data_IF_743920263124
#
_entry.id   IF_743920263124
#
_cell.length_a   1.000
_cell.length_b   1.000
_cell.length_c   1.000
_cell.angle_alpha   90.00
_cell.angle_beta   90.00
_cell.angle_gamma   90.00
#
_symmetry.space_group_name_H-M   'P 1'
#
loop_
_entity.id
_entity.type
_entity.pdbx_description
1 polymer ?
#
# COMPACT_ATOMS: atom_id res chain seq x y z
N UNK A 1 23.78 11.19 10.26
CA UNK A 1 22.81 12.63 10.15
C UNK A 1 21.36 12.34 9.64
N UNK A 2 21.69 11.33 8.02
CA UNK A 2 20.34 10.82 7.43
C UNK A 2 19.39 10.13 8.10
N UNK A 3 20.23 9.72 9.00
CA UNK A 3 19.41 8.58 10.19
C UNK A 3 18.48 9.33 11.00
N UNK A 4 19.40 10.73 11.95
CA UNK A 4 18.44 11.36 12.56
C UNK A 4 17.67 12.20 12.12
N UNK A 5 17.17 12.84 10.69
CA UNK A 5 16.79 13.43 9.91
C UNK A 5 15.36 12.66 9.59
N UNK A 6 15.42 11.18 9.14
CA UNK A 6 14.19 10.09 9.18
C UNK A 6 13.81 10.31 10.86
N UNK A 7 14.47 9.72 11.33
CA UNK A 7 13.83 9.66 12.94
C UNK A 7 13.33 11.13 13.46
N UNK A 8 13.76 12.16 13.18
CA UNK A 8 12.99 13.56 13.98
C UNK A 8 11.74 13.66 12.95
N UNK A 9 11.52 13.50 11.63
CA UNK A 9 11.12 13.93 10.92
C UNK A 9 9.58 12.46 11.16
N UNK A 10 9.83 11.15 11.26
CA UNK A 10 9.06 10.34 12.12
C UNK A 10 8.14 10.50 13.32
N UNK A 11 9.01 11.62 14.29
CA UNK A 11 8.67 12.12 15.37
C UNK A 11 7.41 13.04 15.65
N UNK A 12 8.27 14.39 14.54
CA UNK A 12 7.07 15.25 13.83
C UNK A 12 5.82 14.54 13.64
N UNK A 13 5.82 13.73 12.55
CA UNK A 13 4.55 13.16 11.90
C UNK A 13 3.78 12.05 12.88
N UNK A 14 3.91 11.98 14.54
CA UNK A 14 3.28 11.17 14.93
C UNK A 14 3.35 10.15 14.89
N UNK A 15 4.32 9.77 14.50
CA UNK A 15 5.07 7.88 14.07
C UNK A 15 5.07 7.28 15.33
N UNK A 16 5.81 7.94 16.19
CA UNK A 16 6.00 7.26 17.31
C UNK A 16 4.56 7.50 18.87
N UNK A 17 4.46 6.06 19.04
CA UNK A 17 3.89 5.94 20.27
C UNK A 17 4.40 6.38 21.51
N UNK A 18 4.09 6.64 23.00
CA UNK A 18 4.50 6.33 24.49
C UNK A 18 5.39 7.16 24.80
N UNK A 19 5.78 8.13 23.99
CA UNK A 19 7.19 8.54 24.11
C UNK A 19 7.37 9.20 25.65
N UNK A 20 8.55 9.30 26.09
CA UNK A 20 8.58 9.91 27.52
C UNK A 20 8.52 11.65 27.43
N UNK A 21 7.67 12.33 28.08
CA UNK A 21 7.49 13.75 27.91
C UNK A 21 8.82 14.93 27.64
N UNK A 22 9.90 14.03 28.40
CA UNK A 22 11.05 14.70 28.36
C UNK A 22 11.59 14.92 27.10
N UNK A 23 11.63 13.85 26.42
CA UNK A 23 11.85 12.89 25.03
C UNK A 23 11.21 14.01 23.97
N UNK A 24 9.94 13.88 23.87
CA UNK A 24 8.92 14.39 23.59
C UNK A 24 9.35 16.18 23.01
N UNK A 25 9.67 16.97 24.31
CA UNK A 25 9.89 18.23 24.25
C UNK A 25 11.29 18.23 23.27
N UNK A 26 12.65 17.59 23.89
CA UNK A 26 13.16 17.34 23.32
C UNK A 26 13.38 17.31 21.40
N UNK A 27 12.54 16.16 20.91
CA UNK A 27 12.51 16.06 19.90
C UNK A 27 11.16 16.90 19.08
N UNK A 28 10.46 17.70 19.78
CA UNK A 28 9.67 18.85 19.40
C UNK A 28 10.42 20.13 18.21
N UNK A 29 11.51 19.87 19.49
CA UNK A 29 12.39 21.11 18.42
C UNK A 29 13.69 20.94 17.78
N UNK A 30 13.71 19.43 17.20
CA UNK A 30 14.63 18.61 16.56
C UNK A 30 14.06 19.82 15.16
N UNK A 31 14.83 19.92 14.00
CA UNK A 31 14.20 20.34 12.63
C UNK A 31 15.10 19.17 12.01
N UNK A 32 14.17 18.09 11.43
CA UNK A 32 14.93 17.29 10.18
C UNK A 32 15.64 17.99 9.17
N UNK A 33 15.20 18.74 8.75
CA UNK A 33 15.86 19.65 7.26
C UNK A 33 16.95 19.88 7.65
N UNK A 34 17.85 20.51 9.50
CA UNK A 34 19.48 20.87 9.12
C UNK A 34 20.04 19.23 9.33
N UNK A 35 19.48 18.35 9.71
CA UNK A 35 20.31 16.83 9.56
C UNK A 35 19.79 16.42 8.27
N UNK A 36 19.16 16.35 7.69
CA UNK A 36 19.34 16.52 6.12
C UNK A 36 19.73 17.16 5.49
N UNK A 37 20.48 18.58 5.95
CA UNK A 37 21.85 19.33 5.15
C UNK A 37 22.50 19.12 5.15
N UNK A 38 22.97 18.55 6.51
CA UNK A 38 24.19 17.97 6.88
C UNK A 38 24.58 17.00 6.62
N UNK A 39 23.92 15.96 6.69
CA UNK A 39 23.79 14.90 5.69
C UNK A 39 24.13 14.56 4.58
N UNK A 40 23.13 16.18 3.96
CA UNK A 40 23.71 16.12 2.10
C UNK A 40 25.30 16.80 1.99
N UNK A 41 25.79 17.86 2.71
CA UNK A 41 26.97 18.26 2.43
C UNK A 41 28.38 17.31 3.36
N UNK A 42 27.88 16.44 3.47
CA UNK A 42 28.99 15.22 3.60
C UNK A 42 29.01 14.86 2.65
N UNK A 43 28.46 14.47 1.11
CA UNK A 43 28.84 13.48 0.26
C UNK A 43 29.67 14.73 -0.32
N UNK A 44 30.58 13.68 -1.19
CA UNK A 44 32.02 14.30 -2.08
C UNK A 44 31.21 15.00 -3.35
N UNK A 45 32.02 16.01 -3.89
CA UNK A 45 31.40 16.68 -4.80
C UNK A 45 31.14 15.70 -6.33
N UNK A 46 31.81 14.54 -6.51
CA UNK A 46 31.42 13.64 -7.38
C UNK A 46 31.21 12.25 -6.61
N UNK A 47 30.10 12.10 -7.06
CA UNK A 47 29.50 10.48 -6.77
C UNK A 47 30.40 9.13 -6.89
N UNK A 48 31.51 9.64 -7.60
CA UNK A 48 32.37 8.52 -7.42
C UNK A 48 33.52 7.99 -7.09
N UNK A 49 33.79 8.85 -6.37
CA UNK A 49 34.67 9.52 -5.14
C UNK A 49 33.67 9.19 -3.81
N UNK A 50 32.53 9.02 -3.38
CA UNK A 50 31.89 7.95 -2.72
C UNK A 50 32.20 6.79 -2.58
N UNK A 51 33.01 6.21 -2.37
CA UNK A 51 33.72 4.89 -1.82
C UNK A 51 33.16 4.10 -0.91
N UNK A 52 32.87 4.80 0.57
CA UNK A 52 31.71 4.22 1.44
C UNK A 52 30.93 3.34 1.50
N UNK A 53 30.68 2.40 2.18
CA UNK A 53 29.05 2.11 2.03
C UNK A 53 28.23 2.86 3.06
N UNK A 54 28.39 3.96 3.60
CA UNK A 54 27.79 4.99 4.41
C UNK A 54 27.24 5.84 3.71
N UNK A 55 27.97 5.72 2.42
CA UNK A 55 27.36 6.62 1.06
C UNK A 55 25.94 6.70 0.87
N UNK A 56 26.05 4.93 0.56
CA UNK A 56 25.04 4.37 -0.03
C UNK A 56 23.57 4.01 1.34
N UNK A 57 23.89 3.65 2.07
CA UNK A 57 23.33 3.90 3.13
C UNK A 57 22.74 5.57 3.60
N UNK A 58 23.36 6.15 3.51
CA UNK A 58 22.71 7.60 3.93
C UNK A 58 21.72 7.93 2.47
N UNK A 59 22.14 7.42 1.17
CA UNK A 59 21.23 7.89 -0.24
C UNK A 59 19.79 7.09 0.02
N UNK A 60 19.65 6.00 0.77
CA UNK A 60 18.71 5.11 0.82
C UNK A 60 18.11 5.99 1.75
N UNK A 61 18.41 6.11 2.99
CA UNK A 61 17.65 7.16 3.88
C UNK A 61 17.31 8.43 3.66
N UNK A 62 18.20 8.81 2.81
CA UNK A 62 17.51 9.98 2.36
C UNK A 62 16.54 10.17 1.49
N UNK A 63 16.14 9.18 0.67
CA UNK A 63 15.16 8.68 -0.51
C UNK A 63 13.62 8.68 0.27
N UNK A 64 14.25 7.60 1.37
CA UNK A 64 12.68 7.35 2.45
C UNK A 64 12.58 9.05 3.65
N UNK A 65 13.45 9.76 3.47
CA UNK A 65 12.92 10.79 3.98
C UNK A 65 12.30 11.72 3.44
N UNK A 66 12.77 11.79 1.78
CA UNK A 66 11.88 12.52 0.49
C UNK A 66 10.76 12.19 0.55
N UNK A 67 10.29 10.84 0.30
CA UNK A 67 9.00 10.27 -0.10
C UNK A 67 7.99 11.04 1.32
N UNK A 68 8.65 10.47 2.62
CA UNK A 68 8.15 10.97 3.45
C UNK A 68 7.57 12.29 3.47
N UNK A 69 8.43 13.31 3.14
CA UNK A 69 7.81 14.42 3.38
C UNK A 69 7.60 14.86 1.97
N UNK A 70 6.87 14.02 1.31
CA UNK A 70 6.13 14.54 0.11
C UNK A 70 7.31 15.05 -1.16
N UNK A 71 8.06 15.25 -1.07
CA UNK A 71 9.08 15.27 -1.90
C UNK A 71 9.66 14.34 -3.18
N UNK A 72 8.95 13.77 -4.08
CA UNK A 72 9.31 13.25 -5.10
C UNK A 72 10.67 13.56 -5.76
N UNK A 73 10.96 14.72 -6.62
CA UNK A 73 12.15 15.09 -7.43
C UNK A 73 13.46 14.44 -6.64
N UNK A 74 13.07 14.72 -5.19
CA UNK A 74 14.23 14.83 -4.20
C UNK A 74 14.26 12.84 -3.77
N UNK A 75 13.46 12.63 -3.68
CA UNK A 75 13.29 11.16 -3.64
C UNK A 75 13.95 9.88 -4.89
N UNK A 76 13.51 10.68 -5.82
CA UNK A 76 14.24 10.12 -7.36
C UNK A 76 15.72 10.77 -7.33
N UNK A 77 16.14 11.63 -7.10
CA UNK A 77 17.76 11.81 -6.98
C UNK A 77 18.42 11.41 -5.94
N UNK A 78 17.69 10.94 -4.85
CA UNK A 78 18.85 10.22 -3.92
C UNK A 78 18.42 8.65 -4.17
N UNK A 79 17.40 8.24 -4.84
CA UNK A 79 17.36 6.60 -5.24
C UNK A 79 17.87 6.83 -6.35
N UNK A 80 17.93 7.68 -7.53
CA UNK A 80 19.55 7.47 -8.52
C UNK A 80 20.94 7.72 -8.14
N UNK A 81 20.95 8.24 -7.01
CA UNK A 81 22.58 8.74 -6.31
C UNK A 81 23.04 7.15 -6.07
N UNK A 82 22.19 6.11 -5.32
CA UNK A 82 21.60 4.99 -4.82
C UNK A 82 22.36 3.73 -5.76
N UNK A 83 21.37 3.87 -6.92
CA UNK A 83 21.51 3.42 -7.66
C UNK A 83 22.59 2.97 -8.78
N UNK A 84 23.32 4.59 -8.77
CA UNK A 84 24.68 4.68 -8.99
C UNK A 84 25.84 4.39 -8.51
N UNK A 85 25.89 4.02 -7.40
CA UNK A 85 26.64 3.73 -6.43
C UNK A 85 26.17 2.06 -6.41
N UNK A 86 25.59 1.52 -6.51
CA UNK A 86 25.12 -0.04 -6.79
C UNK A 86 26.20 -0.31 -7.45
N UNK A 87 25.98 0.54 -9.48
CA UNK A 87 26.79 -0.05 -10.25
C UNK A 87 27.97 0.06 -10.25
N UNK A 88 28.99 1.47 -9.44
CA UNK A 88 29.87 2.00 -9.15
C UNK A 88 31.09 0.95 -8.17
N UNK A 89 29.98 0.47 -7.24
CA UNK A 89 30.51 -0.35 -5.87
C UNK A 89 30.20 -2.06 -6.58
N UNK A 90 29.91 -2.17 -7.51
CA UNK A 90 29.60 -3.81 -8.11
C UNK A 90 28.34 -4.60 -7.04
N UNK A 91 27.41 -3.73 -6.27
CA UNK A 91 26.54 -4.28 -4.56
C UNK A 91 25.42 -5.27 -5.36
N UNK A 92 25.36 -5.40 -6.47
CA UNK A 92 24.35 -6.21 -6.84
C UNK A 92 24.28 -7.75 -7.41
N UNK A 93 25.99 -7.74 -6.90
CA UNK A 93 26.94 -9.13 -7.03
C UNK A 93 27.75 -9.35 -5.83
N UNK A 94 27.39 -10.27 -5.11
CA UNK A 94 28.05 -10.67 -3.98
C UNK A 94 29.46 -11.34 -4.02
N UNK A 95 29.81 -11.32 -5.56
CA UNK A 95 31.83 -11.93 -5.75
C UNK A 95 32.09 -10.97 -5.87
N UNK A 96 31.41 -9.39 -5.90
CA UNK A 96 32.28 -8.39 -6.13
C UNK A 96 32.60 -7.52 -5.10
N UNK A 97 31.93 -8.11 -3.62
CA UNK A 97 32.08 -7.18 -2.82
C UNK A 97 33.41 -7.59 -1.94
N UNK A 98 34.19 -6.76 -1.16
CA UNK A 98 35.12 -6.77 -0.55
C UNK A 98 35.68 -7.92 -0.01
N UNK A 99 36.71 -8.94 -0.07
CA UNK A 99 36.85 -9.93 0.23
C UNK A 99 36.79 -10.35 1.97
N UNK A 100 36.90 -8.86 2.79
CA UNK A 100 37.21 -9.28 4.07
C UNK A 100 36.39 -8.51 4.58
N UNK A 101 35.33 -8.11 4.27
CA UNK A 101 33.78 -7.72 5.13
C UNK A 101 33.84 -8.89 6.13
N UNK A 102 33.02 -8.57 7.57
CA UNK A 102 32.67 -9.44 8.34
C UNK A 102 31.16 -9.71 7.93
N UNK A 103 30.63 -11.09 8.28
CA UNK A 103 29.29 -11.46 8.31
C UNK A 103 28.54 -10.30 8.80
N UNK A 104 28.46 -9.66 9.83
CA UNK A 104 27.67 -8.37 9.85
C UNK A 104 27.31 -7.50 8.91
N UNK A 105 28.86 -7.08 8.31
CA UNK A 105 28.77 -5.92 7.15
C UNK A 105 27.83 -6.67 6.06
N UNK A 106 28.46 -8.29 6.15
CA UNK A 106 27.82 -8.93 4.83
C UNK A 106 26.14 -8.56 4.91
N UNK A 107 25.42 -8.58 6.04
CA UNK A 107 24.35 -9.16 6.36
C UNK A 107 23.51 -7.67 6.01
N UNK A 108 24.16 -6.51 6.66
CA UNK A 108 24.12 -5.13 6.45
C UNK A 108 23.60 -4.92 5.17
N UNK A 109 25.24 -5.18 4.24
CA UNK A 109 24.90 -5.12 2.87
C UNK A 109 23.69 -5.99 2.22
N UNK A 110 23.21 -7.13 2.36
CA UNK A 110 21.96 -7.77 2.13
C UNK A 110 20.54 -7.14 2.02
N UNK A 111 20.88 -6.46 3.52
CA UNK A 111 19.66 -5.73 3.63
C UNK A 111 19.43 -4.46 3.58
N UNK A 112 20.44 -3.82 3.12
CA UNK A 112 20.69 -2.53 2.80
C UNK A 112 19.84 -2.80 0.91
N UNK A 113 20.58 -3.73 0.29
CA UNK A 113 20.55 -4.18 -1.41
C UNK A 113 18.90 -4.31 -1.47
N UNK A 114 18.06 -5.28 -0.77
CA UNK A 114 16.93 -5.80 -1.03
C UNK A 114 15.99 -4.22 -0.45
N UNK A 115 16.11 -3.78 0.78
CA UNK A 115 15.29 -2.79 1.10
C UNK A 115 15.15 -1.71 -0.05
N UNK A 116 16.19 -0.71 -0.90
CA UNK A 116 16.30 -0.16 -2.01
C UNK A 116 15.65 -0.95 -3.49
N UNK A 117 15.70 -2.14 -3.37
CA UNK A 117 14.93 -3.08 -4.24
C UNK A 117 13.77 -3.05 -4.11
N UNK A 118 13.41 -3.26 -2.81
CA UNK A 118 11.36 -3.16 -2.41
C UNK A 118 11.02 -1.55 -2.96
N UNK A 119 11.90 -0.85 -2.04
CA UNK A 119 11.67 0.43 -2.66
C UNK A 119 11.48 1.51 -4.45
N UNK A 120 12.62 0.57 -4.27
CA UNK A 120 12.61 1.29 -6.69
C UNK A 120 10.92 0.52 -6.70
N UNK A 121 10.98 -0.96 -6.51
CA UNK A 121 9.49 -1.31 -7.18
C UNK A 121 8.19 -0.79 -6.76
N UNK A 122 8.34 -0.21 -5.27
CA UNK A 122 7.44 0.22 -4.99
C UNK A 122 7.26 1.96 -5.83
N UNK A 123 8.00 2.65 -5.50
CA UNK A 123 8.06 3.96 -6.28
C UNK A 123 7.91 3.60 -8.19
N UNK A 124 8.14 2.65 -8.23
CA UNK A 124 8.27 2.32 -10.00
C UNK A 124 6.95 2.26 -10.16
N UNK A 125 5.89 1.71 -9.32
CA UNK A 125 4.58 1.36 -9.37
C UNK A 125 3.91 2.64 -9.07
N UNK A 126 4.18 3.30 -8.41
CA UNK A 126 3.53 4.86 -7.89
C UNK A 126 3.54 5.76 -9.11
N UNK A 127 4.95 6.14 -9.54
CA UNK A 127 4.91 6.67 -10.08
C UNK A 127 4.74 6.80 -12.19
N UNK A 128 4.43 5.28 -12.19
CA UNK A 128 5.09 4.63 -13.09
C UNK A 128 6.13 4.80 -14.16
N UNK A 129 7.21 4.72 -12.56
CA UNK A 129 8.50 4.30 -13.27
C UNK A 129 9.39 3.62 -13.79
N UNK A 130 10.43 3.54 -14.59
CA UNK A 130 11.11 2.35 -14.87
C UNK A 130 11.92 1.24 -13.30
N UNK A 131 11.66 0.42 -13.19
CA UNK A 131 12.62 -0.82 -11.95
C UNK A 131 13.78 -0.99 -13.03
N UNK A 132 14.70 0.38 -12.10
CA UNK A 132 16.19 0.43 -12.97
C UNK A 132 17.03 -0.89 -12.23
N UNK A 133 16.37 -1.48 -10.96
CA UNK A 133 17.41 -2.64 -10.67
C UNK A 133 16.40 -3.92 -10.45
N UNK A 134 16.72 -4.58 -11.73
CA UNK A 134 15.82 -5.64 -11.64
C UNK A 134 16.22 -7.30 -11.05
N UNK A 135 15.31 -8.08 -10.15
CA UNK A 135 15.80 -8.87 -9.66
C UNK A 135 16.59 -9.79 -10.40
N UNK A 136 16.30 -10.53 -11.64
CA UNK A 136 16.44 -11.68 -12.47
C UNK A 136 18.04 -11.12 -12.30
N UNK A 137 18.74 -9.47 -12.33
CA UNK A 137 19.96 -9.25 -12.54
C UNK A 137 20.54 -9.35 -11.48
N UNK A 138 20.60 -9.66 -10.35
CA UNK A 138 20.87 -9.27 -9.14
C UNK A 138 21.44 -10.83 -8.39
N UNK A 139 23.06 -11.09 -8.11
CA UNK A 139 23.15 -12.09 -7.38
C UNK A 139 24.09 -11.53 -5.60
N UNK A 140 22.20 -11.36 -5.33
CA UNK A 140 22.54 -10.75 -3.48
C UNK A 140 21.53 -11.86 -3.14
N UNK A 141 21.44 -12.60 -2.21
CA UNK A 141 21.05 -14.11 -1.35
C UNK A 141 20.02 -12.89 -0.58
N UNK A 142 19.27 -13.49 -0.34
CA UNK A 142 18.33 -12.64 1.30
C UNK A 142 19.19 -12.80 2.62
N UNK A 143 18.86 -11.90 3.22
CA UNK A 143 19.22 -11.37 4.62
C UNK A 143 18.77 -13.11 5.12
N UNK A 144 20.04 -13.19 6.33
CA UNK A 144 19.37 -14.65 6.78
C UNK A 144 18.61 -14.35 7.58
N UNK A 145 17.44 -15.02 8.20
CA UNK A 145 16.75 -15.01 9.41
C UNK A 145 16.98 -15.15 11.01
N UNK A 146 18.22 -14.34 11.00
CA UNK A 146 18.51 -14.15 12.28
C UNK A 146 18.89 -13.48 12.93
N UNK A 147 18.79 -13.12 14.15
CA UNK A 147 19.14 -11.59 15.01
C UNK A 147 20.58 -11.35 14.78
N UNK A 148 20.85 -10.09 14.88
CA UNK A 148 21.94 -9.55 14.93
C UNK A 148 23.20 -10.58 15.89
N UNK A 149 22.92 -10.48 17.04
CA UNK A 149 23.31 -11.23 18.04
C UNK A 149 24.07 -12.72 18.09
N UNK A 150 23.28 -13.71 16.93
CA UNK A 150 23.77 -14.15 16.86
C UNK A 150 24.83 -14.84 15.40
N UNK A 151 24.96 -13.92 14.77
CA UNK A 151 26.02 -13.51 13.68
C UNK A 151 27.01 -13.37 14.37
N UNK A 152 27.86 -14.33 13.91
CA UNK A 152 29.28 -15.03 14.18
C UNK A 152 29.85 -15.16 12.81
N UNK A 153 31.55 -14.58 12.99
CA UNK A 153 32.06 -14.80 11.54
C UNK A 153 33.01 -16.44 12.13
N UNK A 154 33.05 -17.32 11.53
CA UNK A 154 33.89 -18.78 11.10
C UNK A 154 35.16 -17.51 11.12
N UNK A 155 35.90 -18.52 12.08
CA UNK A 155 37.80 -18.08 12.29
C UNK A 155 38.77 -18.51 11.16
N UNK A 156 38.06 -19.86 10.40
CA UNK A 156 39.12 -20.29 9.52
C UNK A 156 38.32 -20.73 8.59
N UNK A 157 36.78 -20.15 7.98
CA UNK A 157 36.28 -20.14 7.08
C UNK A 157 36.02 -19.51 6.19
N UNK A 158 35.61 -17.81 6.82
CA UNK A 158 35.12 -16.53 6.69
C UNK A 158 33.85 -16.78 6.21
N UNK A 159 33.08 -17.84 6.53
CA UNK A 159 31.93 -17.93 6.21
C UNK A 159 31.13 -17.61 7.66
N UNK A 160 29.93 -17.45 7.52
CA UNK A 160 28.80 -16.98 8.06
C UNK A 160 28.38 -18.01 9.13
N UNK A 161 28.16 -17.69 10.61
CA UNK A 161 27.43 -18.97 11.02
C UNK A 161 26.92 -18.66 11.86
N UNK A 162 24.90 -19.23 11.91
CA UNK A 162 24.14 -18.21 13.09
C UNK A 162 23.84 -19.26 14.17
N UNK A 163 23.73 -19.36 15.33
CA UNK A 163 23.05 -20.00 16.21
C UNK A 163 21.73 -19.28 17.26
N UNK A 164 20.89 -19.00 16.38
CA UNK A 164 19.51 -18.52 17.03
C UNK A 164 19.05 -19.93 17.70
N UNK A 165 18.27 -20.17 18.84
CA UNK A 165 17.56 -21.15 19.46
C UNK A 165 16.17 -21.35 18.06
N UNK A 166 16.08 -23.19 18.37
CA UNK A 166 15.19 -22.97 17.33
C UNK A 166 13.62 -22.54 17.88
N UNK A 167 12.20 -21.61 17.17
CA UNK A 167 11.36 -21.54 17.85
C UNK A 167 11.08 -20.07 17.91
N UNK A 168 12.50 -19.08 18.34
CA UNK A 168 12.50 -17.73 18.17
C UNK A 168 12.39 -17.13 16.97
N UNK A 169 10.84 -16.02 16.63
CA UNK A 169 10.69 -15.57 15.56
C UNK A 169 11.64 -14.58 15.16
N UNK A 170 12.53 -14.32 14.34
CA UNK A 170 13.33 -13.15 13.79
C UNK A 170 12.40 -12.58 13.21
N UNK A 171 12.97 -10.85 13.38
CA UNK A 171 11.98 -9.98 12.54
C UNK A 171 12.30 -10.25 10.88
N UNK A 172 13.72 -10.98 10.89
CA UNK A 172 13.66 -10.77 9.04
C UNK A 172 12.75 -11.77 8.67
N UNK A 173 12.28 -13.02 9.22
CA UNK A 173 10.87 -13.60 8.82
C UNK A 173 10.09 -12.92 7.91
N UNK A 174 9.47 -12.07 8.69
CA UNK A 174 8.35 -11.02 8.09
C UNK A 174 8.74 -10.04 6.73
N UNK A 175 10.16 -9.86 7.30
CA UNK A 175 10.66 -8.78 6.51
C UNK A 175 10.64 -9.48 4.86
N UNK A 176 11.94 -10.84 4.53
CA UNK A 176 11.74 -11.53 3.83
C UNK A 176 10.66 -11.81 3.27
N UNK A 177 9.43 -12.16 3.46
CA UNK A 177 7.97 -12.20 3.24
C UNK A 177 7.13 -10.92 2.40
N UNK A 178 7.94 -9.80 2.92
CA UNK A 178 7.35 -8.61 2.68
C UNK A 178 8.21 -8.39 1.08
N UNK A 179 9.38 -8.72 1.10
CA UNK A 179 10.59 -8.24 -0.07
C UNK A 179 9.94 -9.71 -0.95
N UNK A 180 9.37 -10.88 -0.83
CA UNK A 180 8.92 -11.53 -1.82
C UNK A 180 7.23 -10.93 -2.13
N UNK A 181 7.00 -10.22 -1.40
CA UNK A 181 5.59 -9.89 -2.15
C UNK A 181 5.82 -8.98 -3.19
N UNK A 182 6.95 -8.30 -2.74
CA UNK A 182 7.76 -6.57 -3.83
C UNK A 182 8.12 -7.72 -5.00
N UNK A 183 8.93 -8.69 -5.33
CA UNK A 183 9.34 -9.29 -5.89
C UNK A 183 7.77 -9.96 -6.94
N UNK A 184 6.88 -10.45 -5.87
CA UNK A 184 5.98 -10.65 -7.23
C UNK A 184 5.03 -9.55 -7.96
N UNK A 185 4.90 -8.17 -7.08
CA UNK A 185 4.38 -7.05 -7.63
C UNK A 185 5.30 -6.54 -8.96
N UNK A 186 6.68 -7.05 -8.64
CA UNK A 186 7.26 -6.38 -9.91
C UNK A 186 6.92 -7.29 -11.48
N UNK A 187 7.04 -8.80 -11.07
CA UNK A 187 5.94 -9.45 -12.13
C UNK A 187 4.83 -9.10 -12.52
N UNK A 188 4.06 -9.01 -11.50
CA UNK A 188 2.50 -8.26 -11.94
C UNK A 188 2.35 -7.28 -12.42
N UNK A 189 3.61 -6.20 -12.11
CA UNK A 189 3.22 -4.97 -12.85
C UNK A 189 4.00 -5.26 -14.44
N UNK A 190 4.82 -5.70 -14.76
CA UNK A 190 5.52 -5.72 -16.00
C UNK A 190 4.22 -6.91 -17.01
N UNK A 191 3.64 -8.06 -16.02
CA UNK A 191 2.27 -8.49 -16.85
C UNK A 191 1.29 -7.54 -17.22
N UNK A 192 0.97 -6.63 -16.42
CA UNK A 192 -0.05 -5.99 -16.51
C UNK A 192 0.49 -4.41 -17.49
N UNK A 193 1.92 -4.37 -17.66
CA UNK A 193 2.21 -3.12 -18.38
C UNK A 193 2.17 -3.86 -19.88
N UNK A 194 2.74 -4.93 -19.94
CA UNK A 194 2.47 -6.00 -21.11
C UNK A 194 1.49 -6.36 -21.98
N UNK A 195 0.00 -6.31 -20.94
CA UNK A 195 -1.46 -6.27 -21.83
C UNK A 195 -1.22 -4.82 -22.31
N UNK A 196 -1.18 -3.75 -21.39
CA UNK A 196 -1.95 -2.59 -21.86
C UNK A 196 -0.95 -2.41 -23.27
N UNK A 197 0.32 -2.34 -23.35
CA UNK A 197 1.17 -2.33 -24.62
C UNK A 197 0.85 -2.74 -25.80
N UNK A 198 0.17 -4.16 -25.16
CA UNK A 198 -0.49 -5.34 -26.65
C UNK A 198 -1.35 -3.99 -27.85
N UNK A 199 -1.98 -3.86 -27.53
CA UNK A 199 -2.77 -2.72 -28.41
C UNK A 199 -2.26 -1.48 -28.90
N UNK A 200 -1.06 -1.06 -28.67
CA UNK A 200 -0.17 -0.48 -29.67
C UNK A 200 1.24 -0.22 -30.33
N UNK A 201 1.44 -1.34 -29.97
CA UNK A 201 2.77 -1.80 -30.70
C UNK A 201 3.10 -3.41 -30.54
N UNK A 202 3.50 -4.03 -31.96
CA UNK A 202 4.11 -5.18 -31.83
C UNK A 202 5.19 -5.19 -31.71
N UNK A 203 5.51 -5.18 -30.90
CA UNK A 203 6.87 -5.57 -29.79
C UNK A 203 6.94 -6.92 -29.60
N UNK A 204 8.47 -7.14 -29.95
CA UNK A 204 9.21 -8.03 -30.63
C UNK A 204 9.40 -9.40 -29.22
N UNK A 205 9.06 -8.66 -28.06
CA UNK A 205 9.38 -9.43 -26.63
C UNK A 205 7.78 -10.23 -26.34
N UNK A 206 6.74 -9.64 -26.89
CA UNK A 206 5.40 -10.50 -27.14
C UNK A 206 5.24 -11.15 -28.49
N UNK A 207 6.46 -11.43 -29.71
CA UNK A 207 6.28 -12.56 -30.59
C UNK A 207 7.58 -13.53 -29.97
N UNK A 208 8.55 -13.44 -29.07
CA UNK A 208 9.25 -13.92 -28.24
C UNK A 208 8.19 -14.83 -26.99
N UNK A 209 7.95 -14.23 -26.54
CA UNK A 209 7.37 -14.96 -25.33
C UNK A 209 6.28 -15.38 -25.01
N UNK A 210 5.66 -16.06 -26.18
CA UNK A 210 4.38 -17.13 -26.59
C UNK A 210 4.67 -17.87 -25.85
N UNK A 211 5.55 -17.97 -25.24
CA UNK A 211 5.89 -19.87 -24.16
C UNK A 211 6.02 -19.29 -23.32
N UNK A 212 5.92 -18.53 -22.28
CA UNK A 212 5.54 -17.80 -21.17
C UNK A 212 4.50 -18.18 -20.50
N UNK A 213 3.56 -19.43 -20.12
CA UNK A 213 2.36 -19.33 -19.05
C UNK A 213 2.17 -18.67 -18.17
N UNK A 214 1.77 -17.35 -18.58
CA UNK A 214 0.86 -16.43 -17.73
C UNK A 214 0.66 -16.75 -16.66
N UNK A 215 0.85 -16.64 -15.48
CA UNK A 215 -0.09 -17.24 -14.28
C UNK A 215 -0.98 -16.55 -14.17
N UNK A 216 -2.68 -16.67 -14.06
CA UNK A 216 -3.41 -15.88 -13.65
C UNK A 216 -3.48 -15.46 -12.79
N UNK A 217 -4.41 -14.27 -12.78
CA UNK A 217 -4.09 -13.51 -11.59
C UNK A 217 -4.67 -14.54 -10.00
N UNK A 218 -5.73 -15.09 -10.05
CA UNK A 218 -6.27 -16.22 -9.25
C UNK A 218 -4.71 -16.44 -8.99
N UNK A 219 -4.26 -17.36 -9.72
CA UNK A 219 -2.71 -17.99 -9.45
C UNK A 219 -2.14 -16.80 -8.48
N UNK A 220 -1.80 -16.12 -9.07
CA UNK A 220 -0.86 -15.08 -7.86
C UNK A 220 -1.40 -15.04 -6.35
N UNK A 221 -2.81 -14.64 -6.43
CA UNK A 221 -3.09 -14.60 -5.50
C UNK A 221 -3.64 -16.02 -4.47
N UNK A 222 -3.73 -16.88 -4.99
CA UNK A 222 -3.73 -18.15 -4.49
C UNK A 222 -2.57 -18.52 -3.88
N UNK A 223 -1.12 -18.36 -4.34
CA UNK A 223 -0.12 -18.50 -4.02
C UNK A 223 0.57 -17.39 -2.87
N UNK A 224 0.13 -16.63 -3.12
CA UNK A 224 0.48 -15.71 -1.77
C UNK A 224 -0.60 -15.78 -1.07
N UNK A 225 -1.98 -16.42 -0.83
CA UNK A 225 -2.52 -17.14 0.15
C UNK A 225 -1.89 -18.36 0.97
N UNK A 226 -1.09 -18.93 0.48
CA UNK A 226 -0.44 -20.05 0.70
C UNK A 226 0.94 -19.39 1.40
N UNK A 227 1.54 -18.71 0.97
CA UNK A 227 2.89 -18.27 1.72
C UNK A 227 2.41 -17.58 2.90
N UNK A 228 0.98 -16.92 2.74
CA UNK A 228 0.54 -15.97 3.98
C UNK A 228 0.05 -16.92 4.83
N UNK A 229 -0.24 -18.37 4.20
CA UNK A 229 -0.68 -18.92 5.44
C UNK A 229 -0.09 -19.79 6.46
N UNK A 230 1.35 -19.85 5.83
CA UNK A 230 2.49 -20.31 6.15
C UNK A 230 3.35 -19.77 7.13
N UNK A 231 3.26 -18.31 6.92
CA UNK A 231 4.11 -17.49 7.41
C UNK A 231 3.75 -17.34 9.22
N UNK A 232 4.67 -17.15 10.03
CA UNK A 232 4.41 -17.14 11.70
C UNK A 232 3.71 -16.55 12.17
N UNK A 233 2.85 -16.97 13.47
CA UNK A 233 1.25 -15.77 13.44
C UNK A 233 1.74 -14.52 13.88
N UNK A 234 3.17 -14.63 14.44
CA UNK A 234 3.23 -13.31 15.01
C UNK A 234 3.05 -12.46 14.12
N UNK A 235 3.00 -12.76 12.63
CA UNK A 235 3.04 -11.60 11.60
C UNK A 235 1.76 -11.16 10.93
N UNK A 236 0.84 -12.22 11.56
CA UNK A 236 -0.79 -12.07 10.92
C UNK A 236 -1.38 -11.03 11.50
N UNK A 237 -1.35 -10.51 12.62
CA UNK A 237 -2.12 -9.52 13.49
C UNK A 237 -1.15 -8.48 14.85
N UNK A 238 -1.52 -7.63 14.68
CA UNK A 238 -1.07 -6.41 15.99
C UNK A 238 -1.29 -6.58 17.13
N UNK A 239 -0.49 -6.74 17.95
CA UNK A 239 -0.61 -6.72 19.11
C UNK A 239 -0.68 -5.20 20.00
N UNK A 240 -0.90 -5.01 21.09
CA UNK A 240 -0.78 -3.75 22.20
C UNK A 240 0.54 -2.86 21.98
N UNK A 241 0.43 -1.72 21.66
CA UNK A 241 1.67 -0.75 21.30
C UNK A 241 2.37 -0.60 23.18
N UNK A 242 3.36 -0.63 23.06
CA UNK A 242 4.24 -0.11 23.98
C UNK A 242 5.50 -0.94 24.57
N UNK A 243 6.06 -1.95 23.91
CA UNK A 243 7.18 -2.95 24.28
C UNK A 243 7.88 -2.50 22.85
N UNK A 244 9.10 -1.76 22.58
CA UNK A 244 9.74 -1.30 21.25
C UNK A 244 10.06 -2.72 20.76
N UNK A 245 10.26 -3.94 21.25
CA UNK A 245 10.97 -5.06 20.28
C UNK A 245 9.17 -5.61 20.38
N UNK A 246 8.41 -5.61 20.55
CA UNK A 246 6.84 -6.32 20.32
C UNK A 246 6.24 -5.20 19.04
N UNK A 247 6.58 -3.41 19.17
CA UNK A 247 6.01 -2.83 18.39
C UNK A 247 6.87 -2.47 16.90
N UNK A 248 8.10 -3.24 16.50
CA UNK A 248 9.04 -3.88 15.70
C UNK A 248 8.24 -4.68 14.74
N UNK A 249 7.61 -5.75 15.88
CA UNK A 249 6.92 -7.05 14.85
C UNK A 249 5.39 -6.31 14.36
N UNK A 250 4.92 -5.57 15.01
CA UNK A 250 3.83 -4.96 14.65
C UNK A 250 3.93 -3.72 13.44
N UNK A 251 5.00 -3.38 13.37
CA UNK A 251 5.13 -2.59 12.43
C UNK A 251 5.02 -3.14 10.98
N UNK A 252 6.35 -4.37 11.43
CA UNK A 252 6.74 -5.85 10.08
C UNK A 252 4.75 -6.25 9.28
N UNK A 253 4.17 -6.74 10.62
CA UNK A 253 2.75 -7.09 10.40
C UNK A 253 1.68 -5.57 9.09
N UNK A 254 2.10 -4.78 10.09
CA UNK A 254 1.39 -3.56 8.88
C UNK A 254 2.17 -2.78 7.94
N UNK A 255 3.08 -3.34 7.74
CA UNK A 255 4.05 -4.10 5.94
C UNK A 255 3.32 -4.68 5.52
N UNK A 256 3.39 -6.03 6.19
CA UNK A 256 3.16 -7.32 5.36
C UNK A 256 1.24 -6.66 4.89
N UNK A 257 0.54 -6.42 5.38
CA UNK A 257 -1.13 -5.99 5.35
C UNK A 257 -1.20 -5.12 4.26
N UNK A 258 -0.13 -3.66 4.15
CA UNK A 258 -0.02 -2.85 3.58
C UNK A 258 0.42 -3.44 1.77
N UNK A 259 1.51 -4.39 1.76
CA UNK A 259 2.24 -4.25 0.54
C UNK A 259 1.07 -5.84 0.14
N UNK A 260 0.50 -6.56 0.76
CA UNK A 260 -0.29 -7.29 0.35
C UNK A 260 -1.62 -6.94 -0.30
N UNK A 261 -2.21 -5.55 0.38
CA UNK A 261 -3.35 -4.91 -0.48
C UNK A 261 -2.92 -4.21 -1.52
N UNK A 262 -1.31 -3.65 -1.87
CA UNK A 262 -0.90 -3.17 -3.25
C UNK A 262 -0.61 -4.11 -4.11
N UNK A 263 -0.19 -5.37 -3.71
CA UNK A 263 -0.37 -6.65 -4.75
C UNK A 263 -1.71 -7.22 -5.50
N UNK A 264 -2.69 -7.04 -4.10
CA UNK A 264 -4.43 -7.56 -4.85
C UNK A 264 -4.98 -5.86 -5.57
N UNK A 265 -4.62 -5.08 -5.72
CA UNK A 265 -5.00 -3.82 -6.38
C UNK A 265 -4.19 -4.08 -7.65
N UNK A 266 -3.10 -4.14 -7.89
CA UNK A 266 -2.25 -4.78 -8.78
C UNK A 266 -2.65 -5.47 -9.82
N UNK A 267 -2.43 -6.61 -9.49
CA UNK A 267 -2.92 -8.08 -9.45
C UNK A 267 -4.63 -8.03 -10.15
N UNK A 268 -5.69 -7.84 -9.33
CA UNK A 268 -6.65 -7.48 -9.58
C UNK A 268 -7.17 -6.26 -10.74
N UNK A 269 -5.65 -5.16 -11.47
CA UNK A 269 -6.11 -4.09 -12.03
C UNK A 269 -7.27 -4.37 -13.45
N UNK A 270 -6.47 -5.40 -13.90
CA UNK A 270 -6.84 -5.29 -15.26
C UNK A 270 -8.32 -6.35 -15.15
N UNK A 271 -9.04 -6.94 -14.65
CA UNK A 271 -10.12 -7.05 -14.14
C UNK A 271 -11.19 -6.85 -13.63
N UNK A 272 -10.49 -5.23 -12.75
CA UNK A 272 -11.51 -4.47 -12.49
C UNK A 272 -12.21 -3.55 -13.53
N UNK A 273 -11.56 -3.78 -14.88
CA UNK A 273 -11.73 -2.53 -15.65
C UNK A 273 -13.29 -2.80 -16.20
N UNK A 274 -13.34 -4.49 -16.37
CA UNK A 274 -14.70 -5.10 -16.97
C UNK A 274 -15.79 -5.44 -15.84
N UNK A 275 -14.78 -5.31 -14.46
CA UNK A 275 -15.85 -5.60 -13.30
C UNK A 275 -16.87 -4.67 -13.40
N UNK A 276 -17.77 -5.36 -12.67
CA UNK A 276 -19.48 -4.36 -12.38
C UNK A 276 -18.99 -3.62 -10.98
N UNK A 277 -19.48 -2.30 -11.09
CA UNK A 277 -19.43 -1.39 -9.93
C UNK A 277 -19.74 -2.11 -8.94
N UNK A 278 -20.67 -2.71 -8.77
CA UNK A 278 -20.91 -3.53 -7.24
C UNK A 278 -19.48 -4.16 -6.53
N UNK A 279 -19.41 -4.84 -8.21
CA UNK A 279 -17.49 -5.31 -7.69
C UNK A 279 -16.36 -4.75 -7.06
N UNK A 280 -16.18 -3.24 -7.95
CA UNK A 280 -15.37 -2.82 -7.71
C UNK A 280 -15.40 -2.25 -6.02
N UNK A 281 -16.57 -2.27 -6.00
CA UNK A 281 -17.07 -1.02 -4.50
C UNK A 281 -16.70 -2.37 -3.51
N UNK A 282 -16.87 -3.36 -3.59
CA UNK A 282 -16.89 -4.90 -3.12
C UNK A 282 -15.58 -4.87 -2.84
N UNK A 283 -15.01 -4.88 -3.51
CA UNK A 283 -12.83 -4.63 -3.70
C UNK A 283 -12.24 -3.80 -2.66
N UNK A 284 -13.03 -2.27 -3.02
CA UNK A 284 -12.89 -1.19 -2.68
C UNK A 284 -12.54 -0.89 -0.76
N UNK A 285 -14.00 -1.75 -0.14
CA UNK A 285 -14.03 -2.04 0.83
C UNK A 285 -13.17 -2.92 1.69
N UNK A 286 -12.98 -4.13 1.19
CA UNK A 286 -11.81 -5.14 1.68
C UNK A 286 -10.66 -4.68 1.61
N UNK A 287 -10.18 -3.67 0.57
CA UNK A 287 -8.71 -3.24 0.84
C UNK A 287 -8.82 -2.01 2.24
N UNK A 288 -9.66 -1.49 2.37
CA UNK A 288 -10.39 -0.20 3.67
C UNK A 288 -10.66 -0.95 5.04
N UNK A 289 -11.04 -2.25 4.52
CA UNK A 289 -11.11 -2.72 5.90
C UNK A 289 -9.87 -3.86 6.55
N UNK A 290 -8.97 -4.12 5.42
CA UNK A 290 -7.70 -4.21 5.97
C UNK A 290 -7.00 -3.41 6.52
N UNK A 291 -6.51 -2.14 5.97
CA UNK A 291 -6.33 -1.16 6.75
C UNK A 291 -6.85 -0.79 7.98
N UNK A 292 -7.58 -1.20 8.22
CA UNK A 292 -8.64 -0.42 9.33
C UNK A 292 -8.29 -1.45 11.13
N UNK A 293 -7.69 -2.59 10.20
CA UNK A 293 -7.47 -3.41 11.05
C UNK A 293 -5.98 -2.97 11.96
N UNK A 294 -5.16 -2.40 11.53
CA UNK A 294 -4.05 -1.26 11.44
C UNK A 294 -3.90 -0.48 12.53
N UNK A 295 -3.71 -0.66 13.95
CA UNK A 295 -3.16 0.61 14.59
C UNK A 295 -2.88 2.04 14.02
N UNK A 296 -3.00 3.03 14.12
CA UNK A 296 -2.88 4.39 13.54
C UNK A 296 -1.76 5.16 13.68
N UNK A 297 -0.95 4.62 14.73
CA UNK A 297 0.49 4.88 14.60
C UNK A 297 1.28 3.90 13.65
N UNK A 298 1.20 3.03 13.51
CA UNK A 298 1.65 2.13 12.18
C UNK A 298 1.33 2.50 10.72
N UNK A 299 0.04 3.17 10.67
CA UNK A 299 -0.23 3.70 9.46
C UNK A 299 0.62 5.56 9.24
N UNK A 300 1.02 5.77 10.31
CA UNK A 300 1.73 7.48 10.14
C UNK A 300 3.02 6.93 9.47
N UNK A 301 3.44 5.64 10.59
CA UNK A 301 5.24 5.08 10.55
C UNK A 301 4.65 4.63 8.64
N UNK A 302 3.70 4.17 8.24
CA UNK A 302 3.95 3.39 6.23
C UNK A 302 4.01 5.16 5.90
N UNK A 303 3.10 6.24 6.31
CA UNK A 303 3.47 7.86 5.89
C UNK A 303 3.59 7.56 4.06
N UNK A 304 3.50 8.11 2.93
CA UNK A 304 3.19 8.35 1.87
C UNK A 304 2.92 7.22 1.33
N UNK A 305 3.72 6.32 1.36
CA UNK A 305 2.93 4.92 0.84
C UNK A 305 2.01 4.40 1.54
N UNK A 306 1.31 4.57 2.27
CA UNK A 306 -0.19 4.51 2.30
C UNK A 306 -1.19 5.60 1.62
N UNK A 307 -0.79 6.70 1.73
CA UNK A 307 -1.52 7.84 0.78
C UNK A 307 -2.34 7.22 -0.85
N UNK A 308 -0.72 6.80 -1.19
CA UNK A 308 -0.94 6.18 -2.16
C UNK A 308 -1.70 4.92 -2.30
N UNK A 309 -1.65 3.91 -1.49
CA UNK A 309 -2.47 3.00 -1.24
C UNK A 309 -4.24 3.59 -1.51
N UNK A 310 -4.48 4.69 -0.50
CA UNK A 310 -5.63 5.06 -0.30
C UNK A 310 -5.78 5.86 -1.68
N UNK A 311 -5.05 7.10 -2.43
CA UNK A 311 -5.64 7.28 -3.80
C UNK A 311 -5.87 6.22 -4.64
N UNK A 312 -5.42 4.87 -4.32
CA UNK A 312 -5.35 3.40 -5.72
C UNK A 312 -7.03 3.24 -5.29
N UNK A 313 -7.35 3.04 -4.07
CA UNK A 313 -8.71 2.99 -3.96
C UNK A 313 -10.07 3.87 -3.91
N UNK A 314 -9.24 5.47 -3.87
CA UNK A 314 -10.17 6.42 -4.31
C UNK A 314 -10.73 6.50 -5.71
N UNK A 315 -9.59 5.64 -6.93
CA UNK A 315 -9.29 5.85 -7.95
C UNK A 315 -10.07 4.69 -8.25
N UNK A 316 -10.80 3.44 -8.02
CA UNK A 316 -11.60 2.62 -8.02
C UNK A 316 -13.04 2.81 -7.34
N UNK A 317 -13.10 3.31 -6.41
CA UNK A 317 -14.28 4.22 -6.08
C UNK A 317 -15.05 5.55 -7.28
N UNK A 318 -14.25 6.20 -7.72
CA UNK A 318 -14.28 7.66 -8.82
C UNK A 318 -14.65 6.50 -9.92
N UNK A 319 -14.22 5.66 -10.61
CA UNK A 319 -14.98 5.21 -11.41
C UNK A 319 -16.17 4.18 -11.41
N UNK A 320 -16.63 4.07 -10.14
CA UNK A 320 -18.06 3.31 -10.08
C UNK A 320 -18.62 4.44 -9.68
N UNK A 321 -18.59 5.83 -9.40
CA UNK A 321 -19.15 6.94 -8.84
C UNK A 321 -19.99 7.37 -10.48
N UNK A 322 -19.21 7.38 -11.65
CA UNK A 322 -19.28 8.06 -12.76
C UNK A 322 -20.68 7.06 -12.88
N UNK A 323 -21.90 7.55 -13.65
CA UNK A 323 -22.70 6.74 -13.58
C UNK A 323 -23.82 5.90 -12.36
N UNK A 324 -23.81 6.62 -11.24
CA UNK A 324 -24.40 5.74 -10.62
C UNK A 324 -26.10 6.12 -10.46
N UNK A 325 -26.69 5.42 -9.89
CA UNK A 325 -27.97 5.86 -9.70
C UNK A 325 -27.48 6.19 -8.26
N UNK A 326 -28.45 7.32 -7.48
CA UNK A 326 -28.48 7.51 -5.78
C UNK A 326 -29.06 6.19 -5.11
N UNK A 327 -29.39 5.28 -5.77
CA UNK A 327 -29.92 3.93 -4.57
C UNK A 327 -27.93 3.43 -4.27
N UNK A 328 -27.32 3.23 -5.47
CA UNK A 328 -25.99 2.72 -5.47
C UNK A 328 -25.00 3.67 -4.50
N UNK A 329 -25.59 5.06 -4.69
CA UNK A 329 -24.19 6.10 -3.89
C UNK A 329 -24.69 5.52 -2.52
N UNK A 330 -25.72 5.11 -2.27
CA UNK A 330 -25.77 4.90 -0.92
C UNK A 330 -25.00 3.53 -0.05
N UNK A 331 -24.61 2.65 -0.83
CA UNK A 331 -24.16 1.59 -0.58
C UNK A 331 -22.20 2.13 -0.71
N UNK A 332 -21.78 3.11 -1.74
CA UNK A 332 -20.86 4.06 -1.88
C UNK A 332 -20.14 4.37 0.01
N UNK A 333 -21.62 5.77 -0.26
CA UNK A 333 -21.47 6.54 0.86
C UNK A 333 -20.39 6.63 2.00
N UNK A 334 -21.14 4.74 2.40
CA UNK A 334 -20.02 4.73 4.18
C UNK A 334 -18.97 4.16 3.74
N UNK A 335 -18.17 3.71 2.40
CA UNK A 335 -17.03 3.25 2.28
C UNK A 335 -16.15 4.91 2.04
N UNK A 336 -16.26 6.13 1.78
CA UNK A 336 -15.97 7.21 1.18
C UNK A 336 -15.89 7.85 2.86
N UNK A 337 -17.20 7.30 3.69
CA UNK A 337 -16.85 8.47 4.58
C UNK A 337 -15.61 7.85 5.74
N UNK A 338 -15.68 6.52 5.72
CA UNK A 338 -14.44 5.48 6.11
C UNK A 338 -13.10 5.91 5.94
N UNK A 339 -12.84 5.86 4.52
CA UNK A 339 -11.90 6.54 3.48
C UNK A 339 -11.33 7.97 4.43
N UNK A 340 -12.61 9.17 4.68
CA UNK A 340 -12.38 9.99 5.06
C UNK A 340 -11.85 10.01 6.39
N UNK A 341 -12.45 9.36 7.29
CA UNK A 341 -12.23 8.94 8.78
C UNK A 341 -10.40 8.68 9.10
N UNK A 342 -9.86 7.68 8.01
CA UNK A 342 -8.73 7.50 8.17
C UNK A 342 -8.05 8.27 7.52
N UNK A 343 -7.87 9.01 6.57
CA UNK A 343 -7.07 9.89 5.68
C UNK A 343 -7.60 11.49 6.94
N UNK A 344 -8.10 11.54 7.76
CA UNK A 344 -8.48 12.42 9.19
C UNK A 344 -7.45 12.13 10.11
N UNK A 345 -7.13 10.89 10.62
CA UNK A 345 -5.98 10.49 11.26
C UNK A 345 -4.78 10.15 10.90
N UNK A 346 -4.44 10.51 9.74
CA UNK A 346 -3.13 10.40 9.13
C UNK A 346 -2.95 11.92 8.94
N UNK A 347 -4.07 12.92 8.41
CA UNK A 347 -3.61 14.32 8.10
C UNK A 347 -2.71 15.27 9.29
N UNK A 348 -3.01 14.68 10.96
CA UNK A 348 -2.42 15.28 11.93
C UNK A 348 -0.56 15.46 11.36
N UNK A 349 0.01 14.63 10.37
CA UNK A 349 1.42 14.94 10.16
C UNK A 349 1.16 15.57 8.75
N UNK A 350 0.58 15.54 8.01
CA UNK A 350 0.48 15.51 6.48
C UNK A 350 -0.26 16.75 6.05
N UNK A 351 0.14 18.14 5.55
CA UNK A 351 -0.18 18.84 5.26
C UNK A 351 -1.83 19.12 4.19
N UNK A 352 -2.70 17.59 4.26
CA UNK A 352 -3.48 17.64 3.91
C UNK A 352 -4.72 17.74 3.79
N UNK A 353 -5.78 18.39 2.81
CA UNK A 353 -7.47 18.62 3.03
C UNK A 353 -8.00 17.40 2.24
N UNK A 354 -7.44 16.12 2.14
CA UNK A 354 -8.19 15.46 1.50
C UNK A 354 -9.72 14.67 2.27
N UNK A 355 -9.63 14.65 3.42
CA UNK A 355 -10.67 13.93 4.22
C UNK A 355 -11.47 15.00 4.17
N UNK A 356 -11.23 16.46 3.89
CA UNK A 356 -12.62 17.29 4.08
C UNK A 356 -13.34 17.47 2.71
N UNK A 357 -12.40 17.34 1.43
CA UNK A 357 -13.12 17.45 0.52
C UNK A 357 -13.22 16.25 0.31
N UNK A 358 -13.35 15.10 0.46
CA UNK A 358 -13.72 13.92 0.30
C UNK A 358 -15.59 13.70 1.31
N UNK A 359 -15.33 14.51 2.70
CA UNK A 359 -16.80 14.58 3.30
C UNK A 359 -17.50 15.81 2.30
N UNK A 360 -17.15 16.89 2.12
CA UNK A 360 -17.86 18.12 1.49
C UNK A 360 -18.73 17.21 0.02
N UNK A 361 -17.93 16.50 -0.29
CA UNK A 361 -18.82 15.86 -1.99
C UNK A 361 -19.23 15.10 -1.29
N UNK A 362 -19.50 13.97 0.01
CA UNK A 362 -20.43 13.40 0.15
C UNK A 362 -21.86 13.67 0.44
N UNK A 363 -21.27 15.41 1.15
CA UNK A 363 -22.65 16.26 1.28
C UNK A 363 -23.40 16.36 0.10
N UNK A 364 -22.94 17.12 -0.86
CA UNK A 364 -22.97 17.85 -1.51
C UNK A 364 -24.29 16.28 -2.33
N UNK A 365 -23.63 15.49 -2.67
CA UNK A 365 -24.58 13.75 -2.77
C UNK A 365 -25.71 13.91 -2.12
N UNK A 366 -25.51 13.89 -0.88
CA UNK A 366 -26.85 13.94 -0.11
C UNK A 366 -27.56 14.79 -0.27
N UNK A 367 -27.29 15.97 -0.25
CA UNK A 367 -28.44 17.22 -0.56
C UNK A 367 -29.16 17.27 -1.87
N UNK A 368 -28.11 16.68 -3.15
CA UNK A 368 -29.11 16.57 -4.40
C UNK A 368 -29.69 15.75 -4.45
N UNK A 369 -29.62 14.59 -3.63
CA UNK A 369 -30.72 13.23 -3.30
C UNK A 369 -31.83 13.31 -2.33
N UNK A 370 -31.69 14.26 -1.80
CA UNK A 370 -32.39 15.02 -1.05
C UNK A 370 -33.37 15.92 -1.47
N UNK A 371 -33.22 16.90 -2.42
CA UNK A 371 -33.63 17.72 -2.97
C UNK A 371 -34.20 17.68 -4.22
N UNK A 372 -34.12 16.00 -5.10
CA UNK A 372 -34.60 15.51 -6.09
C UNK A 372 -35.37 14.65 -5.67
N UNK A 373 -35.60 13.96 -4.09
CA UNK A 373 -37.26 13.33 -4.03
C UNK A 373 -38.29 14.86 -3.31
N UNK A 374 -37.71 15.56 -3.10
CA UNK A 374 -38.65 16.86 -2.89
C UNK A 374 -39.72 17.25 -4.24
N UNK A 375 -38.99 17.01 -5.21
CA UNK A 375 -39.53 17.42 -6.69
C UNK A 375 -40.18 16.47 -7.09
N UNK A 376 -40.10 15.24 -6.73
CA UNK A 376 -40.90 14.09 -7.40
C UNK A 376 -42.04 14.04 -6.32
N UNK A 377 -41.77 13.80 -5.13
CA UNK A 377 -42.87 14.28 -4.36
C UNK A 377 -44.00 15.02 -4.60
N UNK A 378 -43.80 16.29 -5.61
CA UNK A 378 -44.54 17.58 -5.52
C UNK A 378 -45.48 16.82 -7.15
N UNK A 379 -44.70 15.99 -7.77
CA UNK A 379 -45.79 15.77 -9.09
C UNK A 379 -46.59 14.50 -9.34
N UNK A 380 -47.05 13.94 -7.81
CA UNK A 380 -47.66 12.93 -7.32
C UNK A 380 -48.74 13.26 -6.48
N UNK A 381 -49.72 13.34 -6.68
CA UNK A 381 -51.09 14.04 -6.40
C UNK A 381 -51.38 13.33 -5.19
N UNK A 382 -51.99 14.16 -4.45
CA UNK A 382 -52.49 13.42 -3.12
C UNK A 382 -53.61 12.39 -2.69
N UNK A 383 -52.77 11.26 -3.19
CA UNK A 383 -54.14 9.59 -2.23
C UNK A 383 -53.02 9.08 -2.90
N UNK A 384 -52.51 8.27 -1.61
CA UNK A 384 -52.06 7.23 -0.80
C UNK A 384 -51.03 7.06 0.35
N UNK A 385 -52.03 6.99 1.38
CA UNK A 385 -50.91 6.50 2.49
C UNK A 385 -50.88 5.68 2.44
N UNK A 386 -49.56 5.52 2.48
CA UNK A 386 -48.89 3.98 2.74
C UNK A 386 -47.88 3.99 3.97
N UNK A 387 -47.84 3.25 5.22
CA UNK A 387 -47.71 3.38 6.58
C UNK A 387 -46.08 3.90 6.73
N UNK A 388 -45.68 5.11 7.53
CA UNK A 388 -44.02 5.38 7.59
C UNK A 388 -43.91 4.16 9.03
N UNK A 389 -43.33 3.16 8.23
CA UNK A 389 -42.36 2.41 9.53
C UNK A 389 -41.18 3.56 10.07
N UNK A 390 -41.35 4.14 11.21
CA UNK A 390 -39.82 4.98 11.34
C UNK A 390 -38.54 3.79 12.26
N UNK A 391 -37.98 4.18 11.33
CA UNK A 391 -37.15 2.95 11.67
C UNK A 391 -35.88 4.25 13.07
N UNK A 392 -36.15 3.96 14.21
CA UNK A 392 -35.52 4.36 15.26
C UNK A 392 -33.81 3.92 15.62
N UNK A 393 -33.62 5.13 15.23
CA UNK A 393 -32.03 5.26 15.33
C UNK A 393 -30.76 4.66 16.12
N UNK A 394 -31.64 3.28 16.33
CA UNK A 394 -30.71 2.77 17.32
C UNK A 394 -30.26 1.38 17.40
N UNK A 395 -28.90 0.46 16.43
CA UNK A 395 -28.42 -0.60 17.04
C UNK A 395 -27.23 -0.36 17.98
N UNK A 396 -27.91 -1.47 19.06
CA UNK A 396 -27.24 -1.80 20.08
C UNK A 396 -25.94 -2.58 19.57
N UNK A 397 -24.87 -2.66 20.58
CA UNK A 397 -23.61 -3.59 20.86
C UNK A 397 -23.62 -5.05 20.35
N UNK A 398 -23.41 -5.53 19.17
CA UNK A 398 -23.53 -6.81 18.45
C UNK A 398 -22.41 -7.55 19.58
N UNK A 399 -22.84 -8.35 20.81
CA UNK A 399 -22.25 -9.46 21.54
C UNK A 399 -22.16 -10.56 20.44
N UNK A 400 -21.01 -11.41 20.69
CA UNK A 400 -20.26 -12.93 20.02
C UNK A 400 -21.06 -13.64 20.22
N UNK A 401 -22.05 -14.73 19.05
CA UNK A 401 -22.25 -15.68 19.51
C UNK A 401 -21.14 -16.64 19.38
N UNK A 402 -21.34 -17.33 20.31
CA UNK A 402 -20.65 -19.12 20.60
C UNK A 402 -20.77 -20.12 20.11
N UNK A 403 -19.53 -20.44 19.94
CA UNK A 403 -19.52 -21.75 18.65
C UNK A 403 -20.16 -23.26 19.17
N UNK A 404 -20.94 -23.94 18.28
CA UNK A 404 -21.23 -25.20 18.39
C UNK A 404 -19.91 -26.27 17.74
N UNK A 405 -19.84 -27.16 18.21
CA UNK A 405 -19.11 -28.36 17.88
C UNK A 405 -19.36 -29.04 16.35
N UNK A 406 -18.20 -29.86 15.75
CA UNK A 406 -17.79 -30.13 14.33
C UNK A 406 -18.67 -31.65 14.17
N UNK A 407 -19.29 -32.10 13.31
CA UNK A 407 -19.12 -33.30 12.45
C UNK A 407 -19.00 -32.92 11.37
N UNK A 408 -18.47 -34.34 9.97
CA UNK A 408 -18.32 -34.46 9.18
C UNK A 408 -19.50 -35.14 7.85
N UNK A 409 -19.53 -34.16 6.78
CA UNK A 409 -20.44 -35.15 5.48
C UNK A 409 -21.78 -34.24 5.25
N UNK A 410 -21.96 -34.11 4.36
CA UNK A 410 -22.50 -33.86 3.32
C UNK A 410 -22.89 -32.81 1.90
N UNK A 411 -22.34 -33.14 0.53
CA UNK A 411 -22.50 -32.50 -0.43
C UNK A 411 -23.09 -30.70 -0.44
N UNK A 412 -21.85 -30.21 -1.06
CA UNK A 412 -22.77 -29.19 -1.53
C UNK A 412 -23.32 -28.99 -2.77
N UNK A 413 -24.36 -29.12 -2.78
CA UNK A 413 -25.46 -28.06 -3.74
C UNK A 413 -26.64 -28.14 -3.04
N UNK A 414 -26.75 -26.76 -3.30
CA UNK A 414 -28.10 -26.36 -2.91
C UNK A 414 -28.60 -25.76 -1.95
N UNK A 415 -28.02 -24.17 -1.59
CA UNK A 415 -28.66 -23.59 -0.85
C UNK A 415 -29.34 -21.87 -1.74
N UNK A 416 -30.30 -21.58 -1.39
CA UNK A 416 -31.53 -20.52 -1.07
C UNK A 416 -31.25 -19.48 -2.70
N UNK A 417 -32.15 -19.69 -3.81
CA UNK A 417 -32.74 -18.56 -4.18
C UNK A 417 -33.88 -17.82 -3.60
N UNK A 418 -33.17 -17.06 -3.35
CA UNK A 418 -34.76 -16.27 -2.82
C UNK A 418 -35.54 -15.14 -4.18
N UNK A 419 -36.69 -15.53 -4.50
CA UNK A 419 -37.49 -14.68 -5.93
C UNK A 419 -37.16 -13.56 -5.48
N UNK A 420 -36.12 -12.54 -5.77
CA UNK A 420 -36.57 -10.63 -5.80
C UNK A 420 -37.49 -10.71 -7.14
N UNK A 421 -38.65 -10.27 -6.63
CA UNK A 421 -39.93 -9.20 -7.44
C UNK A 421 -39.02 -8.57 -8.21
N UNK A 422 -38.34 -8.62 -9.53
CA UNK A 422 -38.07 -8.43 -10.66
C UNK A 422 -39.19 -7.16 -10.90
N UNK A 423 -39.77 -6.29 -10.35
CA UNK A 423 -40.82 -5.52 -10.47
C UNK A 423 -40.08 -4.29 -11.44
N UNK A 424 -39.92 -4.34 -12.60
CA UNK A 424 -39.84 -3.17 -13.49
C UNK A 424 -40.65 -2.17 -12.98
N UNK A 425 -39.69 -0.91 -12.14
CA UNK A 425 -39.87 0.36 -11.97
C UNK A 425 -39.46 1.14 -12.84
N UNK A 426 -39.30 1.62 -14.17
CA UNK A 426 -38.60 2.69 -15.30
C UNK A 426 -39.26 3.75 -14.28
N UNK A 427 -38.86 4.47 -13.53
CA UNK A 427 -37.97 5.51 -13.32
C UNK A 427 -36.79 5.75 -14.29
N UNK A 428 -36.89 7.60 -14.95
CA UNK A 428 -36.01 7.47 -15.13
C UNK A 428 -34.52 7.55 -14.48
N UNK A 429 -33.03 6.97 -15.27
CA UNK A 429 -32.20 6.85 -14.28
C UNK A 429 -31.62 7.94 -13.72
N UNK A 430 -31.86 8.02 -12.85
CA UNK A 430 -31.26 9.72 -12.24
C UNK A 430 -29.57 9.90 -11.97
N UNK A 431 -28.58 9.73 -13.08
CA UNK A 431 -27.32 9.77 -13.04
C UNK A 431 -27.07 11.23 -12.53
N UNK A 432 -25.90 11.03 -11.58
CA UNK A 432 -25.29 12.02 -11.02
C UNK A 432 -24.77 13.44 -11.89
N UNK A 433 -24.66 14.73 -11.60
CA UNK A 433 -24.24 15.70 -12.37
C UNK A 433 -22.90 15.66 -12.61
N UNK A 434 -22.03 15.47 -13.60
CA UNK A 434 -20.66 15.32 -13.55
C UNK A 434 -19.98 16.82 -12.70
N UNK A 435 -20.55 17.92 -13.07
CA UNK A 435 -20.23 19.24 -11.76
C UNK A 435 -20.10 18.55 -10.05
N UNK A 436 -21.33 17.73 -9.84
CA UNK A 436 -20.82 17.11 -8.29
C UNK A 436 -19.30 16.40 -7.75
N UNK A 437 -18.87 16.05 -8.80
CA UNK A 437 -17.50 15.43 -8.94
C UNK A 437 -16.36 16.41 -8.56
N UNK A 438 -16.59 17.54 -8.87
CA UNK A 438 -15.62 18.99 -8.59
C UNK A 438 -13.98 18.62 -8.08
N UNK A 439 -14.86 18.52 -6.60
CA UNK A 439 -13.74 18.32 -5.60
C UNK A 439 -13.65 16.62 -5.68
N UNK A 440 -13.57 16.25 -6.31
CA UNK A 440 -12.99 14.66 -6.17
C UNK A 440 -11.48 14.15 -5.93
N UNK A 441 -10.90 13.95 -5.05
CA UNK A 441 -9.30 14.78 -4.61
C UNK A 441 -8.77 13.69 -5.25
N UNK A 442 -8.91 13.13 -6.13
CA UNK A 442 -7.87 11.90 -7.37
C UNK A 442 -8.61 12.85 -8.50
N UNK A 443 -7.35 12.39 -9.28
CA UNK A 443 -8.33 12.93 -11.04
C UNK A 443 -9.08 11.71 -11.50
N UNK A 444 -10.20 11.97 -12.20
CA UNK A 444 -10.99 11.00 -12.70
C UNK A 444 -10.35 11.04 -14.43
N UNK A 445 -9.79 11.53 -15.26
CA UNK A 445 -9.55 11.53 -16.15
C UNK A 445 -7.93 11.54 -16.30
N UNK A 446 -7.38 10.38 -16.93
CA UNK A 446 -6.15 9.81 -17.21
C UNK A 446 -5.46 10.79 -18.27
N UNK A 447 -5.75 11.79 -18.74
CA UNK A 447 -5.36 12.30 -19.88
C UNK A 447 -4.62 13.59 -19.30
N UNK A 448 -5.16 14.38 -18.64
CA UNK A 448 -4.64 15.34 -17.83
C UNK A 448 -3.53 15.45 -16.96
N UNK A 449 -2.71 14.01 -16.79
CA UNK A 449 -1.79 14.05 -15.63
C UNK A 449 -0.53 13.90 -16.22
N UNK A 450 0.38 15.01 -15.76
CA UNK A 450 1.58 14.58 -15.29
C UNK A 450 2.36 14.49 -13.58
N UNK A 451 1.52 14.22 -12.95
CA UNK A 451 1.82 13.45 -11.72
C UNK A 451 0.73 12.06 -11.60
N UNK A 452 1.21 10.75 -10.95
CA UNK A 452 0.62 9.86 -9.89
C UNK A 452 -0.29 8.66 -11.14
N UNK A 453 0.47 7.72 -11.08
CA UNK A 453 -0.56 6.37 -11.65
C UNK A 453 -0.97 6.77 -13.29
N UNK A 454 -0.17 7.14 -14.14
CA UNK A 454 -1.17 7.41 -15.72
C UNK A 454 -1.38 5.45 -15.84
N UNK A 455 -0.62 4.28 -15.94
CA UNK A 455 -0.67 3.37 -16.46
C UNK A 455 -1.05 2.37 -15.68
N UNK A 456 -1.29 1.85 -14.70
CA UNK A 456 -2.27 0.87 -13.61
C UNK A 456 -3.56 1.86 -13.57
N UNK A 457 -4.10 2.56 -13.30
CA UNK A 457 -5.62 3.60 -13.11
C UNK A 457 -6.15 4.20 -14.28
N UNK A 458 -5.58 4.35 -15.20
CA UNK A 458 -5.98 4.38 -16.34
C UNK A 458 -5.86 2.99 -17.49
N UNK A 459 -5.98 1.40 -16.86
CA UNK A 459 -6.60 0.02 -16.60
C UNK A 459 -8.14 0.74 -16.25
N UNK A 460 -8.59 1.55 -15.14
CA UNK A 460 -9.52 0.54 -13.95
C UNK A 460 -10.67 2.07 -14.38
N UNK A 461 -10.52 3.21 -15.46
CA UNK A 461 -10.93 4.04 -15.70
C UNK A 461 -11.58 4.11 -17.10
N UNK A 462 -11.57 2.99 -18.19
CA UNK A 462 -12.20 2.72 -19.18
C UNK A 462 -13.32 1.72 -18.90
#
# INVERSE_FOLDING_TARGET
MAFCALAAARVRDGAVANMAPNISALLGDARPEVFQAASEAAFPPKLVDASEFEYMRASGLLAILAIQNGQQNLMQQHLGNYITLVALQGMHDEARWPPNISGVERQERRRLYWSMYTFEVFTSIIWGGVIRCREAQSAVRYPAEVDDEYIVDDPDDRSEVFQQSDGHPCFLTGWNFTTDMYRTLEHAVDRFRRRRAGGSTKSLGNLLDQSATSSSPETILDLVGVMYSNLHPRFKETQQIGDPVQDRFNFQTANIIATTQLLRMVVLGGELEEASGEKRCQVAGELLDAFSTIPVTYLRALSAPLLFHLAGIGHILGSVIEGLSPYSFRKIRHILLRMADLLESLETGLRSDVSARLRGLVDRIDQYILSNKSTYTRRDSPNRILPIEAFDGTFSKIERPQTPPFSPSTDITQAMQFPIPVGQIGGPEMNLPFEMLQDWPWPLDPSDNTGLFPDILAGWSH
#
